data_IF_920799395255
#
_entry.id   IF_920799395255
#
_cell.length_a   1.000
_cell.length_b   1.000
_cell.length_c   1.000
_cell.angle_alpha   90.00
_cell.angle_beta   90.00
_cell.angle_gamma   90.00
#
_symmetry.space_group_name_H-M   'P 1'
#
loop_
_entity.id
_entity.type
_entity.pdbx_description
1 polymer ?
#
# COMPACT_ATOMS: atom_id res chain seq x y z
N UNK A 1 5.16 15.43 -47.49
CA UNK A 1 4.00 15.02 -47.33
C UNK A 1 4.37 13.46 -46.82
N UNK A 2 3.17 12.96 -46.32
CA UNK A 2 2.93 11.51 -45.76
C UNK A 2 3.58 11.41 -44.15
N UNK A 3 2.86 11.19 -43.03
CA UNK A 3 1.73 10.64 -43.12
C UNK A 3 1.87 10.57 -41.52
N UNK A 4 0.78 11.03 -41.00
CA UNK A 4 0.56 10.78 -39.39
C UNK A 4 -0.40 9.38 -39.03
N UNK A 5 0.80 8.60 -38.65
CA UNK A 5 0.20 7.18 -37.69
C UNK A 5 0.09 7.25 -36.40
N UNK A 6 -1.18 7.46 -35.71
CA UNK A 6 -1.71 7.45 -34.39
C UNK A 6 -1.48 5.93 -34.12
N UNK A 7 -0.74 5.24 -33.08
CA UNK A 7 -0.94 3.97 -32.38
C UNK A 7 -0.80 4.43 -30.42
N UNK A 8 -1.98 5.38 -30.52
CA UNK A 8 -2.65 4.62 -29.16
C UNK A 8 -2.05 3.45 -28.59
N UNK A 9 -1.08 3.88 -27.73
CA UNK A 9 -0.25 2.84 -26.66
C UNK A 9 -1.42 3.25 -25.59
N UNK A 10 -2.50 2.56 -25.54
CA UNK A 10 -2.96 1.77 -24.47
C UNK A 10 -3.13 2.50 -23.13
N UNK A 11 -4.22 3.08 -22.75
CA UNK A 11 -5.11 2.62 -21.81
C UNK A 11 -4.36 1.66 -20.40
N UNK A 12 -4.33 2.78 -19.82
CA UNK A 12 -4.09 2.45 -18.46
C UNK A 12 -4.45 3.54 -17.54
N UNK A 13 -5.07 4.25 -16.88
CA UNK A 13 -5.17 5.39 -15.48
C UNK A 13 -4.51 3.89 -14.49
N UNK A 14 -3.60 3.55 -14.92
CA UNK A 14 -2.65 3.02 -13.31
C UNK A 14 -2.65 3.81 -12.27
N UNK A 15 -3.96 4.96 -11.82
CA UNK A 15 -4.44 5.17 -10.44
C UNK A 15 -3.75 4.29 -9.60
N UNK A 16 -2.28 3.36 -9.67
CA UNK A 16 -1.57 3.16 -8.52
C UNK A 16 -1.84 4.22 -7.97
N UNK A 17 -2.79 4.54 -7.10
CA UNK A 17 -2.77 5.11 -5.63
C UNK A 17 -1.13 4.44 -4.87
N UNK A 18 -0.56 5.31 -4.98
CA UNK A 18 0.40 4.73 -4.13
C UNK A 18 0.08 5.17 -3.14
N UNK A 19 -0.74 4.30 -2.66
CA UNK A 19 -0.38 4.87 -0.57
C UNK A 19 0.78 4.63 -0.38
N UNK A 20 0.70 5.76 0.24
CA UNK A 20 2.20 6.93 0.50
C UNK A 20 2.06 6.49 1.96
N UNK A 21 1.85 4.62 2.33
CA UNK A 21 1.81 4.24 3.69
C UNK A 21 3.15 4.71 4.17
N UNK A 22 2.84 5.77 5.27
CA UNK A 22 3.47 6.21 5.99
C UNK A 22 3.51 4.95 7.06
N UNK A 23 4.93 4.10 7.42
CA UNK A 23 4.46 3.06 8.52
C UNK A 23 4.44 3.92 9.75
N UNK A 24 3.82 3.24 10.32
CA UNK A 24 2.88 3.81 11.26
C UNK A 24 4.26 2.59 12.67
N UNK A 25 4.27 3.76 13.82
CA UNK A 25 4.69 2.46 14.82
C UNK A 25 3.87 2.13 15.62
N UNK A 26 4.29 1.08 16.22
CA UNK A 26 3.39 -0.34 17.18
C UNK A 26 2.20 0.40 17.89
N UNK A 27 2.92 2.03 18.36
CA UNK A 27 1.78 2.41 19.08
C UNK A 27 0.59 2.77 18.43
N UNK A 28 1.35 3.67 17.38
CA UNK A 28 -0.09 4.20 16.55
C UNK A 28 -0.72 3.60 15.81
N UNK A 29 -0.05 2.19 15.00
CA UNK A 29 -1.08 1.36 14.80
C UNK A 29 -1.85 0.81 15.80
N UNK A 30 -1.35 0.64 17.27
CA UNK A 30 -2.43 0.71 17.98
C UNK A 30 -3.36 0.99 17.82
N UNK A 31 -2.91 2.34 18.35
CA UNK A 31 -4.30 3.53 18.55
C UNK A 31 -5.30 3.80 17.55
N UNK A 32 -4.81 3.38 15.96
CA UNK A 32 -5.18 3.70 14.65
C UNK A 32 -6.36 2.17 14.37
N UNK A 33 -5.90 1.50 14.94
CA UNK A 33 -6.82 0.51 14.63
C UNK A 33 -7.61 0.07 16.11
N UNK A 34 -7.22 0.73 17.56
CA UNK A 34 -7.83 0.31 18.13
C UNK A 34 -7.69 -1.12 19.16
N UNK A 35 -6.46 -1.97 18.75
CA UNK A 35 -5.82 -2.95 18.74
C UNK A 35 -4.87 -3.27 19.80
N UNK A 36 -4.53 -3.95 20.81
CA UNK A 36 -3.24 -4.06 21.71
C UNK A 36 -2.11 -4.95 20.39
N UNK A 37 -1.00 -4.31 21.04
CA UNK A 37 0.28 -4.90 19.78
C UNK A 37 0.47 -6.21 19.84
N UNK A 38 -0.31 -7.52 20.77
CA UNK A 38 -0.28 -8.37 20.24
C UNK A 38 -1.01 -9.28 19.42
N UNK A 39 -2.10 -8.11 19.42
CA UNK A 39 -3.11 -8.61 18.35
C UNK A 39 -2.66 -8.04 16.81
N UNK A 40 -1.95 -7.11 16.74
CA UNK A 40 -1.04 -6.81 15.55
C UNK A 40 0.00 -7.72 14.93
N UNK A 41 0.26 -7.98 16.39
CA UNK A 41 1.64 -9.07 16.17
C UNK A 41 0.88 -10.33 15.76
N UNK A 42 -0.18 -10.84 16.01
CA UNK A 42 -1.14 -12.19 15.42
C UNK A 42 -1.09 -11.80 14.30
N UNK A 43 -1.53 -10.57 13.31
CA UNK A 43 -1.71 -10.07 12.03
C UNK A 43 -0.64 -10.43 11.45
N UNK A 44 0.58 -9.78 12.04
CA UNK A 44 1.96 -9.77 11.40
C UNK A 44 2.28 -11.56 11.09
N UNK A 45 2.21 -12.13 11.88
CA UNK A 45 2.79 -13.71 12.02
C UNK A 45 1.74 -14.30 11.13
N UNK A 46 0.35 -13.99 10.96
CA UNK A 46 -0.52 -14.78 9.98
C UNK A 46 -0.03 -13.91 8.44
N UNK A 47 0.65 -13.01 8.25
CA UNK A 47 0.71 -12.17 7.06
C UNK A 47 -0.80 -10.92 6.66
N UNK A 48 -1.29 -10.91 7.59
CA UNK A 48 -2.91 -10.08 7.34
C UNK A 48 -2.64 -8.77 7.48
N UNK A 49 -1.49 -8.20 7.82
CA UNK A 49 -0.93 -6.67 7.63
C UNK A 49 0.86 -6.83 7.12
N UNK A 50 0.91 -5.81 6.43
CA UNK A 50 2.39 -5.52 6.12
C UNK A 50 3.43 -4.95 7.59
N UNK A 51 4.55 -5.75 7.74
CA UNK A 51 5.00 -5.20 8.69
C UNK A 51 6.77 -4.95 8.34
N UNK A 52 6.83 -4.02 9.07
CA UNK A 52 8.30 -3.57 9.07
C UNK A 52 9.10 -3.72 9.94
N UNK A 53 10.04 -4.47 10.19
CA UNK A 53 10.91 -4.57 11.12
C UNK A 53 12.06 -4.38 11.02
N UNK A 54 13.13 -2.89 12.08
CA UNK A 54 13.78 -2.86 11.76
C UNK A 54 14.89 -2.83 13.02
#
# INVERSE_FOLDING_TARGET
>A
MESNVDNSQTSAPSNVIAVKGKWLTLKEASAFLGVHFTTLRGWADRGEIPVFRT
#
